data_IF_140710344544
#
_entry.id   IF_140710344544
#
_cell.length_a   1.000
_cell.length_b   1.000
_cell.length_c   1.000
_cell.angle_alpha   90.00
_cell.angle_beta   90.00
_cell.angle_gamma   90.00
#
_symmetry.space_group_name_H-M   'P 1'
#
loop_
_entity.id
_entity.type
_entity.pdbx_description
1 polymer ?
#
# COMPACT_ATOMS: atom_id res chain seq x y z
N UNK A 1 12.07 -1.59 3.35
CA UNK A 1 10.96 -1.26 4.19
C UNK A 1 11.26 -0.88 5.09
N UNK A 2 10.42 0.01 5.94
CA UNK A 2 10.51 0.88 6.72
C UNK A 2 9.05 1.10 6.97
N UNK A 3 8.83 1.18 8.76
CA UNK A 3 7.16 1.12 8.90
C UNK A 3 7.52 2.58 9.43
N UNK A 4 6.25 3.91 9.14
CA UNK A 4 6.47 5.09 9.30
C UNK A 4 5.04 4.83 9.86
N UNK A 5 5.01 4.91 11.55
CA UNK A 5 4.00 4.42 12.30
C UNK A 5 3.52 3.34 12.32
N UNK A 6 2.23 3.94 11.16
CA UNK A 6 1.92 1.92 11.07
C UNK A 6 1.76 1.26 9.76
N UNK A 7 2.14 2.19 8.87
CA UNK A 7 2.08 1.97 7.69
C UNK A 7 3.72 2.04 7.04
N UNK A 8 3.40 0.88 5.69
CA UNK A 8 4.94 0.42 5.45
C UNK A 8 5.49 1.40 4.42
N UNK A 9 6.41 2.11 3.76
CA UNK A 9 6.45 2.65 3.18
C UNK A 9 8.15 1.12 2.36
N UNK A 10 8.51 1.35 1.17
CA UNK A 10 9.55 0.96 0.80
C UNK A 10 10.80 1.57 -0.75
N UNK A 11 11.37 1.33 -0.02
CA UNK A 11 12.57 1.78 -0.75
C UNK A 11 13.36 1.11 -1.38
N UNK A 12 13.26 0.68 -2.89
CA UNK A 12 14.27 -0.03 -3.93
C UNK A 12 14.92 0.89 -4.55
N UNK A 13 16.52 0.37 -3.96
CA UNK A 13 17.43 1.16 -4.88
C UNK A 13 18.51 -0.21 -5.15
N UNK A 14 19.31 -0.19 -6.23
CA UNK A 14 20.22 -0.71 -6.12
C UNK A 14 21.74 -0.41 -5.23
N UNK A 15 22.34 -1.77 -4.87
CA UNK A 15 23.85 -1.75 -3.67
C UNK A 15 24.89 -0.93 -4.59
N UNK A 16 25.04 -0.45 -3.76
CA UNK A 16 26.04 0.91 -3.90
C UNK A 16 26.06 2.07 -5.14
N UNK A 17 24.78 2.07 -5.14
CA UNK A 17 24.48 3.71 -6.10
C UNK A 17 22.94 4.27 -5.18
N UNK A 18 23.23 5.72 -5.39
CA UNK A 18 22.08 6.49 -5.06
C UNK A 18 20.73 6.50 -6.00
N UNK A 19 20.93 5.39 -6.43
CA UNK A 19 19.62 5.22 -7.38
C UNK A 19 18.38 4.24 -6.89
N UNK A 20 17.21 5.12 -6.47
CA UNK A 20 16.45 4.54 -5.52
C UNK A 20 15.02 4.86 -6.15
N UNK A 21 14.12 3.91 -5.72
CA UNK A 21 12.26 4.30 -6.18
C UNK A 21 11.64 4.25 -4.70
N UNK A 22 11.11 5.43 -4.16
CA UNK A 22 10.13 5.48 -2.79
C UNK A 22 9.20 5.18 -3.28
N UNK A 23 8.15 3.63 -2.88
CA UNK A 23 7.06 3.23 -2.69
C UNK A 23 6.23 3.40 -1.47
N UNK A 24 4.91 4.58 -1.85
CA UNK A 24 4.26 5.44 -0.93
C UNK A 24 5.23 6.27 -0.22
N UNK A 25 4.49 6.78 0.67
CA UNK A 25 4.72 8.29 1.39
C UNK A 25 4.39 8.25 2.90
N UNK A 26 3.97 7.07 3.32
CA UNK A 26 4.00 7.05 4.74
C UNK A 26 2.25 7.71 5.48
N UNK A 27 2.29 8.70 6.26
CA UNK A 27 0.97 9.13 7.13
C UNK A 27 1.83 10.23 7.28
N UNK A 28 0.65 11.27 7.55
CA UNK A 28 0.71 12.46 7.40
C UNK A 28 1.98 13.14 9.08
N UNK A 29 2.64 14.18 8.07
CA UNK A 29 3.76 14.65 8.81
C UNK A 29 4.81 13.57 9.24
N UNK A 30 5.38 13.37 8.36
CA UNK A 30 6.00 12.26 8.38
C UNK A 30 7.28 12.15 7.12
N UNK A 31 7.22 13.44 6.61
CA UNK A 31 8.37 13.64 5.79
C UNK A 31 9.89 14.01 5.95
N UNK A 32 10.03 14.67 7.38
CA UNK A 32 11.45 14.56 7.71
C UNK A 32 11.95 13.03 8.38
N UNK A 33 10.85 12.16 8.81
CA UNK A 33 11.09 11.17 9.41
C UNK A 33 11.69 10.37 8.08
N UNK A 34 10.69 10.34 6.61
CA UNK A 34 10.81 9.80 5.51
C UNK A 34 12.60 10.23 4.78
N UNK A 35 12.84 11.07 5.02
CA UNK A 35 13.82 12.50 4.44
C UNK A 35 15.18 11.63 5.43
N UNK A 36 14.99 11.24 6.50
CA UNK A 36 15.88 11.14 7.19
C UNK A 36 16.67 9.61 7.04
N UNK A 37 15.24 9.11 7.16
CA UNK A 37 15.78 7.44 6.51
C UNK A 37 16.57 7.35 5.25
N UNK A 38 15.81 7.93 4.36
CA UNK A 38 16.66 8.30 2.92
C UNK A 38 18.06 8.57 3.31
N UNK A 39 18.34 10.03 3.62
CA UNK A 39 19.89 10.55 3.69
C UNK A 39 20.21 9.55 4.30
N UNK A 40 19.80 8.71 5.80
CA UNK A 40 21.22 7.42 6.71
C UNK A 40 21.20 6.16 5.18
N UNK A 41 20.40 5.78 4.64
CA UNK A 41 20.46 4.72 3.67
C UNK A 41 21.49 4.82 2.61
N UNK A 42 21.29 6.32 2.15
CA UNK A 42 21.79 6.08 0.84
C UNK A 42 22.76 7.29 0.80
N UNK A 43 22.94 8.45 1.38
CA UNK A 43 23.79 9.53 1.90
C UNK A 43 22.77 10.89 1.73
N UNK A 44 23.72 11.99 2.69
CA UNK A 44 22.73 13.23 2.32
C UNK A 44 22.55 13.38 0.60
N UNK A 45 21.66 14.73 0.63
CA UNK A 45 21.22 15.41 -0.45
C UNK A 45 20.67 13.82 -1.84
N UNK A 46 20.31 12.79 -0.94
CA UNK A 46 20.02 11.83 -2.05
C UNK A 46 18.38 12.31 -2.23
N UNK A 47 17.88 11.78 -3.48
CA UNK A 47 16.50 12.23 -3.94
C UNK A 47 16.08 10.60 -4.54
N UNK A 48 14.88 10.30 -5.05
CA UNK A 48 14.31 9.04 -5.18
C UNK A 48 13.92 9.45 -6.98
N UNK A 49 14.64 8.53 -7.68
CA UNK A 49 14.22 8.90 -9.08
C UNK A 49 12.82 9.04 -9.54
N UNK A 50 11.87 8.52 -8.54
CA UNK A 50 9.95 8.63 -8.80
C UNK A 50 9.68 8.43 -7.31
N UNK A 51 8.25 8.44 -7.24
CA UNK A 51 7.55 8.10 -6.20
C UNK A 51 6.56 7.38 -6.76
N UNK A 52 6.18 5.70 -6.24
CA UNK A 52 5.11 4.67 -7.00
C UNK A 52 4.11 4.96 -5.65
N UNK A 53 2.98 4.94 -6.28
CA UNK A 53 1.63 4.93 -5.35
C UNK A 53 0.89 3.90 -5.57
N UNK A 54 0.87 2.65 -4.61
CA UNK A 54 0.03 1.58 -4.55
C UNK A 54 -1.26 1.99 -4.46
N UNK A 55 -1.41 3.22 -3.67
CA UNK A 55 -3.00 4.10 -3.68
C UNK A 55 -3.18 4.91 -2.91
N UNK A 56 -4.35 6.19 -2.83
CA UNK A 56 -4.10 7.24 -2.81
C UNK A 56 -5.09 7.18 -1.27
N UNK A 57 -5.22 6.38 -0.77
CA UNK A 57 -5.75 6.84 0.65
C UNK A 57 -4.68 7.37 1.75
N UNK A 58 -4.90 8.80 2.85
CA UNK A 58 -4.08 9.47 3.48
C UNK A 58 -3.00 9.09 3.89
N UNK A 59 -2.78 7.90 4.67
CA UNK A 59 -1.63 6.96 5.48
C UNK A 59 -0.62 6.46 4.22
N UNK A 60 -1.11 6.60 3.23
CA UNK A 60 0.03 5.68 1.67
C UNK A 60 0.34 7.35 0.99
N UNK A 61 -0.26 8.21 1.12
CA UNK A 61 0.17 9.51 0.28
C UNK A 61 0.49 11.15 1.55
N UNK A 62 0.22 10.16 3.05
CA UNK A 62 0.07 11.49 3.59
C UNK A 62 1.48 12.74 3.86
N UNK A 63 2.23 11.92 3.52
CA UNK A 63 3.59 12.97 3.56
C UNK A 63 4.19 13.41 1.97
N UNK A 64 3.21 13.04 1.05
CA UNK A 64 3.63 13.37 -0.50
C UNK A 64 3.92 14.70 -0.97
N UNK A 65 3.23 15.87 -0.37
CA UNK A 65 3.33 16.98 -0.79
C UNK A 65 4.47 17.48 -0.27
N UNK A 66 4.49 17.17 0.67
CA UNK A 66 5.73 18.03 1.57
C UNK A 66 7.12 17.13 0.53
N UNK A 67 7.01 16.15 0.21
CA UNK A 67 8.38 14.92 -0.19
C UNK A 67 8.50 15.57 -1.76
N UNK A 68 6.97 15.68 -2.21
CA UNK A 68 7.39 16.63 -3.55
C UNK A 68 8.18 17.92 -3.40
N UNK A 69 7.66 18.66 -2.51
CA UNK A 69 8.09 20.03 -2.58
C UNK A 69 10.11 19.86 -2.50
N UNK A 70 10.21 18.92 -1.33
CA UNK A 70 11.66 18.75 -1.00
C UNK A 70 12.68 17.85 -2.46
N UNK A 71 11.91 17.25 -2.73
CA UNK A 71 12.64 16.08 -4.09
C UNK A 71 12.40 16.49 -5.37
N UNK A 72 11.09 16.92 -6.26
CA UNK A 72 11.02 17.77 -7.71
C UNK A 72 10.91 16.41 -8.14
N UNK A 73 10.37 15.27 -7.58
CA UNK A 73 10.63 14.37 -8.42
C UNK A 73 8.95 13.62 -8.94
N UNK A 74 9.10 12.75 -10.17
CA UNK A 74 7.71 12.50 -10.45
C UNK A 74 7.07 11.35 -9.89
N UNK A 75 5.53 11.75 -9.58
CA UNK A 75 4.77 10.61 -8.69
C UNK A 75 4.20 9.71 -10.10
N UNK A 76 4.28 8.20 -9.86
CA UNK A 76 3.24 7.65 -10.66
C UNK A 76 2.08 6.59 -10.28
N UNK A 77 1.34 6.38 -10.21
CA UNK A 77 -0.44 6.11 -9.86
C UNK A 77 -0.66 5.46 -11.46
N UNK A 78 -1.98 4.54 -10.61
CA UNK A 78 -2.79 3.73 -11.39
C UNK A 78 -3.96 4.99 -11.87
N UNK A 79 -3.88 4.78 -13.52
CA UNK A 79 -5.40 5.75 -14.21
C UNK A 79 -6.51 6.05 -13.39
N UNK A 80 -7.16 5.08 -12.55
CA UNK A 80 -7.97 5.08 -11.75
C UNK A 80 -7.83 6.06 -10.62
N UNK A 81 -6.51 6.25 -9.98
CA UNK A 81 -6.38 6.80 -8.75
C UNK A 81 -6.22 8.10 -9.07
N UNK A 82 -5.91 8.43 -10.05
CA UNK A 82 -6.10 9.94 -10.40
C UNK A 82 -6.77 10.79 -10.22
N UNK A 83 -8.56 10.93 -10.29
CA UNK A 83 -9.32 11.59 -9.79
C UNK A 83 -9.21 11.64 -8.58
N UNK A 84 -8.57 11.33 -7.58
CA UNK A 84 -8.56 11.40 -6.06
C UNK A 84 -7.31 12.35 -5.72
N UNK A 85 -6.01 12.16 -6.32
CA UNK A 85 -4.77 12.20 -6.78
C UNK A 85 -4.35 13.63 -6.92
N UNK A 86 -5.60 14.11 -8.00
CA UNK A 86 -5.62 15.17 -8.86
C UNK A 86 -6.92 16.79 -8.13
N UNK A 87 -7.48 15.97 -7.10
CA UNK A 87 -8.48 17.20 -6.59
C UNK A 87 -9.38 17.24 -7.33
N UNK A 88 -10.05 15.77 -8.23
CA UNK A 88 -11.11 15.80 -8.74
C UNK A 88 -12.53 15.06 -8.05
N UNK A 89 -12.12 14.15 -7.00
CA UNK A 89 -13.24 13.56 -6.52
C UNK A 89 -12.48 12.92 -4.96
N UNK A 90 -13.25 12.70 -4.74
CA UNK A 90 -12.82 12.11 -2.86
C UNK A 90 -13.09 10.54 -2.60
N UNK A 91 -12.32 10.31 -1.78
CA UNK A 91 -12.67 8.44 -1.66
C UNK A 91 -13.62 8.96 -1.28
N UNK A 92 -14.72 7.57 -1.36
CA UNK A 92 -15.90 6.69 -0.29
C UNK A 92 -15.67 7.55 0.99
N UNK A 93 -16.90 7.72 1.83
CA UNK A 93 -16.72 7.57 3.47
C UNK A 93 -16.42 6.33 3.93
N UNK A 94 -15.51 6.23 4.89
CA UNK A 94 -15.10 5.38 5.35
C UNK A 94 -16.36 4.69 6.24
N UNK A 95 -16.19 2.74 5.99
CA UNK A 95 -17.29 2.37 6.95
C UNK A 95 -17.10 2.18 8.59
N UNK A 96 -17.72 3.00 9.66
CA UNK A 96 -17.48 2.72 10.97
C UNK A 96 -18.03 0.70 10.93
N UNK A 97 -18.79 0.64 10.43
CA UNK A 97 -19.86 -0.40 11.35
C UNK A 97 -19.50 -2.10 10.62
N UNK A 98 -18.18 -1.78 9.97
CA UNK A 98 -17.17 -2.59 9.41
C UNK A 98 -17.12 -4.14 10.37
N UNK A 99 -16.84 -3.55 11.57
CA UNK A 99 -16.27 -4.14 12.90
C UNK A 99 -16.35 -3.25 13.99
N UNK A 100 -16.40 -3.92 15.13
CA UNK A 100 -17.05 -3.47 16.66
C UNK A 100 -15.28 -2.96 17.40
N UNK A 101 -14.14 -3.18 16.19
CA UNK A 101 -12.82 -2.41 16.87
C UNK A 101 -12.89 -1.02 16.94
N UNK A 102 -12.16 -0.24 18.03
CA UNK A 102 -11.96 0.67 18.05
C UNK A 102 -11.06 1.61 16.86
N UNK A 103 -10.23 1.14 15.71
CA UNK A 103 -10.03 1.82 14.67
C UNK A 103 -11.12 1.83 13.67
N UNK A 104 -12.02 0.76 13.66
CA UNK A 104 -13.29 1.08 12.70
C UNK A 104 -14.02 2.41 13.38
N UNK A 105 -13.91 2.19 14.43
CA UNK A 105 -15.34 3.48 14.89
C UNK A 105 -14.51 4.68 14.88
N UNK A 106 -12.97 4.70 14.70
CA UNK A 106 -12.78 5.68 14.12
C UNK A 106 -12.41 6.27 13.22
N UNK A 107 -12.85 5.79 12.31
CA UNK A 107 -12.74 5.82 10.77
C UNK A 107 -13.51 6.40 10.09
N UNK A 108 -14.27 7.22 10.14
CA UNK A 108 -14.99 8.66 10.51
C UNK A 108 -14.24 9.44 10.21
N UNK A 109 -13.26 9.89 10.92
CA UNK A 109 -12.00 11.12 11.25
C UNK A 109 -11.41 10.78 10.40
N UNK A 110 -11.11 9.81 9.49
CA UNK A 110 -9.65 9.65 8.70
C UNK A 110 -10.04 10.62 7.59
N UNK A 111 -9.20 10.28 7.14
CA UNK A 111 -8.79 11.98 5.66
C UNK A 111 -9.03 11.14 4.83
N UNK A 112 -10.64 11.40 3.74
CA UNK A 112 -10.94 10.92 2.60
C UNK A 112 -10.95 11.61 1.56
N UNK A 113 -10.47 13.13 1.81
CA UNK A 113 -10.41 13.88 0.87
C UNK A 113 -9.50 13.71 -0.19
N UNK A 114 -9.95 14.10 -1.48
CA UNK A 114 -9.13 13.98 -2.58
C UNK A 114 -7.50 15.31 -2.03
N UNK A 115 -6.60 15.00 -2.43
CA UNK A 115 -5.66 15.93 -2.56
C UNK A 115 -5.15 16.30 -3.72
N UNK A 116 -4.52 17.15 -3.93
CA UNK A 116 -3.60 17.81 -5.42
C UNK A 116 -2.49 17.95 -5.62
N UNK A 117 -2.17 16.55 -6.20
CA UNK A 117 -0.42 16.64 -6.19
C UNK A 117 -0.18 17.28 -8.04
N UNK A 118 -0.84 18.48 -8.35
CA UNK A 118 -1.05 19.14 -10.25
C UNK A 118 -0.12 18.11 -10.91
N UNK A 119 1.56 18.82 -11.43
CA UNK A 119 1.68 18.21 -12.72
C UNK A 119 2.91 17.83 -12.30
N UNK A 120 3.46 16.89 -11.23
CA UNK A 120 3.95 15.86 -10.63
C UNK A 120 3.29 14.48 -10.97
N UNK A 121 1.92 14.05 -11.26
CA UNK A 121 0.94 13.25 -11.01
C UNK A 121 1.49 12.75 -12.89
N UNK A 122 2.08 11.37 -12.39
CA UNK A 122 1.69 10.64 -13.92
C UNK A 122 1.13 9.43 -13.84
N UNK A 123 0.47 8.98 -14.99
CA UNK A 123 -0.15 7.82 -14.99
C UNK A 123 1.00 6.73 -15.22
N UNK A 124 0.95 5.27 -14.57
CA UNK A 124 1.98 4.52 -14.76
C UNK A 124 2.11 3.85 -15.99
N UNK A 125 2.93 3.31 -16.98
CA UNK A 125 2.44 2.98 -17.67
C UNK A 125 1.72 1.53 -17.73
N UNK A 126 1.15 1.33 -18.81
CA UNK A 126 0.00 0.39 -19.53
C UNK A 126 0.94 -0.49 -19.84
N UNK A 127 1.81 -0.82 -19.85
CA UNK A 127 2.60 -1.78 -20.53
C UNK A 127 2.95 -2.93 -19.21
N UNK A 128 2.53 -2.46 -17.84
CA UNK A 128 2.71 -3.47 -16.55
C UNK A 128 4.68 -3.31 -16.56
N UNK A 129 5.11 -2.37 -16.81
CA UNK A 129 6.40 -1.52 -15.96
C UNK A 129 6.24 -0.45 -15.46
N UNK A 130 7.18 -0.72 -15.05
CA UNK A 130 7.71 0.29 -13.39
C UNK A 130 8.42 1.82 -13.88
N UNK A 131 8.71 2.70 -13.58
CA UNK A 131 9.32 3.62 -14.00
C UNK A 131 10.83 3.66 -13.18
N UNK A 132 12.25 3.39 -13.30
CA UNK A 132 12.85 2.76 -12.56
C UNK A 132 13.16 1.38 -11.88
N UNK A 133 12.23 0.58 -12.24
CA UNK A 133 12.06 -0.44 -11.23
C UNK A 133 12.37 -1.82 -12.18
N UNK A 134 13.02 -1.86 -12.93
CA UNK A 134 13.49 -2.65 -14.21
C UNK A 134 13.33 -4.28 -13.20
N UNK A 135 12.80 -5.44 -13.80
CA UNK A 135 12.66 -6.32 -13.30
C UNK A 135 10.78 -6.36 -12.47
N UNK A 136 10.84 -5.29 -12.11
CA UNK A 136 9.27 -4.97 -11.73
C UNK A 136 8.22 -5.11 -12.61
N UNK A 137 6.80 -5.77 -12.07
CA UNK A 137 5.66 -5.11 -13.14
C UNK A 137 4.73 -4.82 -11.80
N UNK A 138 4.06 -3.93 -12.23
CA UNK A 138 2.91 -3.61 -11.38
C UNK A 138 1.47 -4.61 -11.95
N UNK A 139 0.64 -4.78 -11.05
CA UNK A 139 -0.44 -5.37 -11.05
C UNK A 139 -1.57 -4.90 -10.43
N UNK A 140 -2.57 -4.76 -11.38
CA UNK A 140 -3.93 -4.15 -10.74
C UNK A 140 -4.63 -4.87 -10.15
N UNK A 141 -4.53 -4.29 -8.63
CA UNK A 141 -5.65 -5.31 -7.94
C UNK A 141 -6.80 -4.56 -7.17
N UNK A 142 -7.59 -4.55 -7.58
CA UNK A 142 -8.55 -3.79 -7.24
C UNK A 142 -9.79 -4.27 -6.23
N UNK A 143 -10.26 -3.25 -5.26
CA UNK A 143 -11.21 -3.92 -4.49
C UNK A 143 -10.99 -2.93 -2.86
N UNK A 144 -9.48 -2.76 -2.58
CA UNK A 144 -9.62 -1.93 -1.61
C UNK A 144 -9.51 -0.50 -1.77
N UNK A 145 -9.14 -0.34 -3.34
CA UNK A 145 -9.34 1.32 -4.29
C UNK A 145 -9.85 0.75 -5.48
N UNK A 146 -10.32 1.26 -6.47
CA UNK A 146 -10.56 0.95 -7.95
C UNK A 146 -9.16 1.12 -8.75
N UNK A 147 -8.30 1.54 -8.36
CA UNK A 147 -7.08 1.83 -8.73
C UNK A 147 -5.52 1.54 -8.19
N UNK A 148 -6.08 1.04 -6.99
CA UNK A 148 -5.14 -0.14 -6.08
C UNK A 148 -4.19 -0.97 -7.24
N UNK A 149 -2.97 -0.64 -6.95
CA UNK A 149 -2.05 -1.80 -7.62
C UNK A 149 -0.97 -2.71 -6.44
N UNK A 150 0.03 -3.73 -7.24
CA UNK A 150 0.47 -4.15 -6.41
C UNK A 150 1.91 -4.36 -7.23
N UNK A 151 3.04 -4.80 -6.79
CA UNK A 151 4.08 -4.72 -7.25
C UNK A 151 4.98 -5.81 -7.16
N UNK A 152 5.06 -6.81 -8.46
CA UNK A 152 5.65 -7.84 -8.23
C UNK A 152 7.12 -7.79 -9.01
N UNK A 153 8.17 -8.96 -8.65
CA UNK A 153 9.16 -9.32 -9.28
C UNK A 153 9.74 -10.48 -9.78
N UNK A 154 10.03 -11.04 -10.70
CA UNK A 154 9.67 -12.79 -11.17
C UNK A 154 10.83 -13.25 -10.58
N UNK A 155 12.25 -12.53 -10.54
CA UNK A 155 13.50 -13.05 -10.50
C UNK A 155 13.81 -13.91 -8.96
N UNK A 156 12.80 -13.28 -7.89
CA UNK A 156 13.38 -13.69 -6.16
C UNK A 156 11.89 -13.72 -5.89
N UNK A 157 10.57 -13.83 -6.57
CA UNK A 157 9.21 -13.76 -6.14
C UNK A 157 8.95 -12.71 -5.57
N UNK A 158 9.65 -11.68 -5.33
CA UNK A 158 9.12 -10.25 -4.03
C UNK A 158 8.04 -9.80 -4.49
N UNK A 159 7.28 -9.77 -3.74
CA UNK A 159 5.50 -8.89 -3.75
C UNK A 159 5.44 -7.63 -2.74
N UNK A 160 5.18 -6.53 -3.40
CA UNK A 160 4.82 -5.69 -2.35
C UNK A 160 3.36 -5.21 -3.29
N UNK A 161 2.71 -5.64 -1.63
CA UNK A 161 1.02 -5.87 -2.08
C UNK A 161 0.55 -4.91 -2.27
N UNK A 162 0.57 -3.31 -1.14
CA UNK A 162 0.02 -2.50 -0.81
C UNK A 162 -1.28 -2.99 0.31
N UNK A 163 -2.31 -2.59 0.08
CA UNK A 163 -3.78 -2.79 1.11
C UNK A 163 -4.33 -3.31 0.34
N UNK A 164 -4.01 -4.81 -1.24
CA UNK A 164 -5.20 -5.42 -1.40
C UNK A 164 -5.47 -6.86 0.00
N UNK A 165 -4.39 -6.63 0.57
CA UNK A 165 -4.82 -7.47 1.78
C UNK A 165 -3.23 -7.22 2.48
N UNK A 166 -3.29 -7.17 4.03
CA UNK A 166 -2.45 -7.02 4.90
C UNK A 166 -1.77 -7.91 6.53
N UNK A 167 -0.62 -8.00 6.44
CA UNK A 167 -0.29 -8.65 7.80
C UNK A 167 -0.59 -8.33 8.98
N UNK A 168 -1.09 -7.45 9.51
CA UNK A 168 -2.16 -6.97 10.72
C UNK A 168 -3.29 -6.97 10.71
N UNK A 169 -4.16 -7.61 11.77
CA UNK A 169 -5.79 -6.45 11.61
C UNK A 169 -5.61 -5.31 12.00
N UNK A 170 -6.36 -4.42 11.14
CA UNK A 170 -6.77 -2.87 11.13
C UNK A 170 -7.12 -2.73 12.04
N UNK A 171 -8.39 -3.11 11.83
CA UNK A 171 -9.45 -2.88 12.98
C UNK A 171 -9.31 -2.61 14.09
N UNK A 172 -8.64 -3.92 14.92
CA UNK A 172 -7.38 -3.78 16.23
C UNK A 172 -6.55 -3.16 16.71
N UNK A 173 -6.80 -2.07 17.60
CA UNK A 173 -5.71 -0.84 17.81
C UNK A 173 -4.81 -1.71 18.44
N UNK A 174 -4.74 -2.38 18.98
CA UNK A 174 -3.58 -3.55 19.90
C UNK A 174 -2.64 -4.41 18.77
N UNK A 175 -3.08 -4.97 17.85
CA UNK A 175 -3.03 -5.60 16.96
C UNK A 175 -1.93 -4.60 15.86
N UNK A 176 -2.16 -3.49 15.81
CA UNK A 176 -1.79 -2.41 14.69
C UNK A 176 -0.40 -2.24 15.91
N UNK A 177 -0.63 -1.66 16.95
CA UNK A 177 0.30 -1.10 17.64
C UNK A 177 1.23 -2.11 18.64
N UNK A 178 0.85 -3.62 18.58
CA UNK A 178 2.00 -4.55 18.48
C UNK A 178 2.49 -5.09 17.20
N UNK A 179 2.33 -4.71 16.30
CA UNK A 179 2.36 -5.54 15.05
C UNK A 179 2.55 -6.81 14.98
N UNK A 180 0.82 -7.57 15.60
CA UNK A 180 1.50 -8.83 15.56
C UNK A 180 0.72 -9.30 14.79
N UNK A 181 1.76 -10.34 13.50
CA UNK A 181 1.81 -10.80 12.49
C UNK A 181 0.64 -11.37 12.69
N UNK A 182 -0.57 -11.62 11.76
CA UNK A 182 -1.84 -12.24 11.13
C UNK A 182 -1.98 -11.72 9.88
N UNK A 183 -2.08 -12.73 8.93
CA UNK A 183 -2.27 -12.40 7.52
C UNK A 183 -3.92 -12.03 7.52
N UNK A 184 -4.62 -10.82 6.77
CA UNK A 184 -6.20 -10.23 6.95
C UNK A 184 -6.47 -10.30 5.58
N UNK A 185 -7.59 -8.98 5.07
CA UNK A 185 -7.95 -9.37 4.23
C UNK A 185 -7.35 -7.50 3.87
N UNK A 186 -7.89 -6.72 2.88
CA UNK A 186 -7.94 -5.55 3.11
C UNK A 186 -8.52 -4.54 4.25
N UNK A 187 -7.71 -3.60 4.54
CA UNK A 187 -8.54 -3.09 5.43
C UNK A 187 -10.02 -2.57 5.52
N UNK A 188 -11.32 -2.82 6.18
CA UNK A 188 -12.10 -2.77 6.31
C UNK A 188 -12.82 -1.80 5.76
N UNK A 189 -12.82 -0.63 6.71
CA UNK A 189 -12.92 0.40 6.69
C UNK A 189 -13.31 1.47 5.34
N UNK A 190 -12.85 0.80 4.56
CA UNK A 190 -12.06 1.85 3.16
C UNK A 190 -12.20 0.84 1.85
N UNK A 191 -12.35 -0.55 2.36
CA UNK A 191 -12.84 -1.41 1.23
C UNK A 191 -14.19 -1.41 0.38
N UNK A 192 -14.01 -1.22 -0.52
CA UNK A 192 -15.39 -0.25 -1.14
C UNK A 192 -15.85 -1.87 -2.31
N UNK A 193 -15.01 -2.87 -2.78
CA UNK A 193 -15.77 -3.63 -3.42
C UNK A 193 -15.02 -5.46 -3.54
N UNK A 194 -15.78 -6.15 -2.36
CA UNK A 194 -15.37 -6.91 -1.68
C UNK A 194 -14.66 -8.20 -2.88
N UNK A 195 -15.85 -8.23 -3.83
CA UNK A 195 -15.62 -9.37 -5.10
C UNK A 195 -14.28 -8.92 -5.66
N UNK A 196 -13.97 -7.39 -6.14
CA UNK A 196 -12.62 -7.32 -6.71
C UNK A 196 -11.36 -7.75 -5.46
N UNK A 197 -12.00 -7.38 -4.61
CA UNK A 197 -10.94 -7.84 -3.41
C UNK A 197 -10.70 -9.20 -3.41
N UNK A 198 -11.20 -9.95 -3.65
CA UNK A 198 -11.23 -11.66 -3.27
C UNK A 198 -10.73 -12.08 -4.59
N UNK A 199 -10.83 -11.44 -5.82
CA UNK A 199 -10.19 -11.68 -7.32
C UNK A 199 -8.69 -10.80 -7.19
N UNK A 200 -8.32 -10.37 -6.21
CA UNK A 200 -7.11 -9.22 -6.38
C UNK A 200 -6.00 -10.39 -5.37
N UNK A 201 -6.65 -10.80 -4.34
CA UNK A 201 -6.25 -11.85 -3.07
C UNK A 201 -5.67 -13.22 -4.40
N UNK A 202 -6.84 -13.75 -4.75
CA UNK A 202 -6.49 -15.18 -5.43
C UNK A 202 -5.41 -15.11 -6.77
N UNK A 203 -5.46 -13.79 -7.32
CA UNK A 203 -4.37 -13.46 -8.65
C UNK A 203 -2.95 -13.32 -7.84
N UNK A 204 -2.97 -12.59 -6.53
CA UNK A 204 -1.33 -12.49 -6.06
C UNK A 204 -1.20 -13.78 -5.56
N UNK A 205 -1.80 -14.32 -5.18
CA UNK A 205 -1.53 -15.60 -4.28
C UNK A 205 -1.16 -16.70 -5.50
N UNK A 206 -1.83 -16.72 -6.54
CA UNK A 206 -1.23 -17.59 -8.15
C UNK A 206 0.12 -17.10 -8.10
N UNK A 207 0.53 -15.95 -7.80
CA UNK A 207 1.81 -15.82 -8.04
C UNK A 207 3.03 -16.60 -7.23
N UNK A 208 2.38 -17.25 -6.14
CA UNK A 208 3.37 -17.44 -4.97
C UNK A 208 4.75 -17.41 -5.05
N UNK A 209 4.67 -16.14 -4.19
CA UNK A 209 5.65 -14.98 -3.94
C UNK A 209 6.25 -16.22 -2.75
N UNK A 210 7.85 -15.40 -2.96
CA UNK A 210 8.85 -16.23 -2.03
C UNK A 210 8.60 -14.93 -0.49
N UNK A 211 8.53 -13.81 -1.29
CA UNK A 211 8.81 -12.54 -0.26
C UNK A 211 8.03 -11.66 -0.32
N UNK A 212 6.94 -11.16 0.96
CA UNK A 212 5.62 -10.53 0.77
C UNK A 212 5.82 -9.30 1.49
N UNK A 213 5.90 -7.91 1.09
CA UNK A 213 5.56 -6.75 1.90
C UNK A 213 4.14 -6.04 1.80
N UNK A 214 3.38 -5.69 2.52
CA UNK A 214 2.26 -5.22 2.95
C UNK A 214 2.22 -4.06 3.01
N UNK A 215 1.12 -2.97 2.88
CA UNK A 215 1.33 -1.60 3.37
C UNK A 215 0.86 -1.48 4.79
N UNK A 216 0.82 -2.74 5.75
CA UNK A 216 0.52 -2.52 6.74
C UNK A 216 0.97 -3.76 7.61
N UNK A 217 2.12 -4.13 8.44
CA UNK A 217 2.22 -4.96 9.29
C UNK A 217 3.93 -5.51 8.69
N UNK A 218 3.90 -6.26 9.37
CA UNK A 218 5.30 -7.16 9.16
C UNK A 218 5.10 -8.22 8.01
N UNK A 219 6.89 -8.33 7.33
CA UNK A 219 6.98 -8.96 6.12
C UNK A 219 6.69 -10.49 6.25
N UNK A 220 6.06 -10.86 5.66
CA UNK A 220 6.07 -12.98 5.54
C UNK A 220 7.27 -13.36 4.62
N UNK A 221 7.88 -14.55 4.73
CA UNK A 221 8.81 -15.04 3.87
C UNK A 221 8.44 -16.92 3.56
N UNK A 222 8.81 -17.69 2.61
CA UNK A 222 8.40 -19.26 2.76
C UNK A 222 7.33 -19.78 3.10
N UNK A 223 7.50 -20.84 4.15
CA UNK A 223 6.46 -21.53 4.02
C UNK A 223 5.03 -20.98 5.20
N UNK A 224 5.82 -19.90 5.94
CA UNK A 224 4.57 -19.17 6.41
C UNK A 224 3.86 -18.73 5.38
N UNK A 225 4.53 -17.51 4.70
CA UNK A 225 3.76 -16.68 3.88
C UNK A 225 2.84 -17.98 2.97
N UNK A 226 3.55 -18.85 1.94
CA UNK A 226 3.08 -19.80 1.68
C UNK A 226 1.47 -20.59 2.13
N UNK A 227 1.34 -20.87 3.76
CA UNK A 227 0.08 -21.42 4.24
C UNK A 227 -0.70 -19.91 4.77
N UNK A 228 -0.12 -18.83 5.13
CA UNK A 228 -1.22 -18.00 5.58
C UNK A 228 -1.81 -17.31 4.32
N UNK A 229 -1.13 -17.01 2.82
CA UNK A 229 -2.16 -16.93 1.58
C UNK A 229 -2.96 -17.93 1.22
N UNK A 230 -2.49 -19.34 1.83
CA UNK A 230 -3.67 -20.44 1.11
C UNK A 230 -4.52 -20.53 2.22
N UNK A 231 -4.67 -19.99 3.53
CA UNK A 231 -5.67 -19.88 4.44
C UNK A 231 -6.61 -18.42 4.23
N UNK A 232 -5.99 -17.42 3.54
CA UNK A 232 -6.92 -16.27 3.33
C UNK A 232 -6.82 -16.58 1.69
N UNK A 233 -6.99 -17.52 1.32
CA UNK A 233 -7.87 -17.59 -0.46
C UNK A 233 -8.77 -18.60 0.28
N UNK A 234 -8.68 -19.99 0.76
CA UNK A 234 -9.77 -20.64 1.13
C UNK A 234 -10.95 -20.08 1.72
N UNK A 235 -10.35 -19.39 3.05
CA UNK A 235 -11.10 -19.15 3.79
C UNK A 235 -11.59 -17.32 3.20
N UNK A 236 -11.50 -16.40 2.81
CA UNK A 236 -11.62 -15.70 2.59
C UNK A 236 -13.07 -14.53 3.08
N UNK A 237 -13.79 -14.89 3.26
CA UNK A 237 -15.43 -14.64 3.81
C UNK A 237 -15.24 -14.45 5.30
N UNK A 238 -14.65 -15.40 6.14
CA UNK A 238 -14.68 -15.82 7.19
C UNK A 238 -13.34 -14.53 7.73
N UNK A 239 -12.21 -14.28 7.05
CA UNK A 239 -10.71 -13.68 7.49
C UNK A 239 -11.00 -12.03 7.35
N UNK A 240 -11.42 -11.72 6.45
CA UNK A 240 -11.76 -10.41 5.34
C UNK A 240 -12.57 -10.02 5.42
N UNK A 241 -13.59 -10.50 4.90
CA UNK A 241 -15.45 -9.91 5.14
C UNK A 241 -15.66 -9.73 6.71
N UNK A 242 -16.20 -7.87 6.59
CA UNK A 242 -17.12 -7.18 7.42
C UNK A 242 -18.75 -8.52 8.28
N UNK A 243 -18.68 -8.58 9.00
CA UNK A 243 -19.53 -9.68 9.76
C UNK A 243 -20.96 -9.28 9.41
N UNK A 244 -21.11 -8.38 8.37
CA UNK A 244 -22.17 -8.19 8.16
C UNK A 244 -22.45 -8.80 6.60
N UNK A 245 -21.49 -8.74 6.04
CA UNK A 245 -21.38 -9.62 4.66
C UNK A 245 -21.12 -11.16 4.41
N UNK A 246 -21.47 -11.48 5.74
CA UNK A 246 -20.84 -13.28 6.10
C UNK A 246 -22.53 -13.55 6.22
N UNK A 247 -23.21 -12.93 6.30
CA UNK A 247 -25.04 -13.57 6.56
C UNK A 247 -25.03 -13.90 5.25
#
# INVERSE_FOLDING_TARGET
MYTVQIVNIVLYGYPHTNEFVLIDAGMPKSAEEIISVVEERFGDDCQPKAIILTHGHFDHVGSIIELIKHWHVPVYAHRLELPYLTGKQNYPNPDPAVSNGWVAKMSPFFPHEAINLGGNMKEIPADGSIPYMPGFRWIHTPGHTPGHLSLFREEDRTLIVGDAFVTVKQESLYKVLTQQKEISGPPQYFTTDWSAAKESVEKLAALKPNVMITGHGLPMVGDELSEALRNLVNDFNQIALPKYYQN
#
